data_IF_608322025325
#
_entry.id   IF_608322025325
#
_cell.length_a   1.000
_cell.length_b   1.000
_cell.length_c   1.000
_cell.angle_alpha   90.00
_cell.angle_beta   90.00
_cell.angle_gamma   90.00
#
_symmetry.space_group_name_H-M   'P 1'
#
loop_
_entity.id
_entity.type
_entity.pdbx_description
1 polymer ?
#
# COMPACT_ATOMS: atom_id res chain seq x y z
N UNK A 1 -4.64 -20.42 -19.03
CA UNK A 1 -3.61 -20.20 -17.67
C UNK A 1 -2.50 -20.12 -18.40
N UNK A 2 -1.32 -19.35 -17.53
CA UNK A 2 -0.28 -19.33 -18.35
C UNK A 2 0.75 -20.85 -18.60
N UNK A 3 0.49 -21.63 -17.50
CA UNK A 3 1.10 -22.92 -17.46
C UNK A 3 0.52 -23.76 -18.99
N UNK A 4 -1.23 -23.51 -19.29
CA UNK A 4 -1.10 -24.27 -19.95
C UNK A 4 -1.30 -23.77 -21.30
N UNK A 5 -0.55 -22.63 -21.31
CA UNK A 5 -0.06 -21.94 -22.88
C UNK A 5 1.50 -22.24 -23.24
N UNK A 6 2.23 -21.76 -22.34
CA UNK A 6 3.62 -22.18 -22.00
C UNK A 6 4.68 -23.69 -21.41
N UNK A 7 3.72 -24.64 -20.69
CA UNK A 7 4.42 -25.53 -20.55
C UNK A 7 5.00 -25.25 -18.83
N UNK A 8 4.98 -24.05 -18.53
CA UNK A 8 6.06 -23.41 -17.64
C UNK A 8 5.09 -23.55 -16.63
N UNK A 9 5.40 -23.94 -15.07
CA UNK A 9 5.12 -24.37 -13.71
C UNK A 9 5.44 -22.57 -12.98
N UNK A 10 4.32 -22.43 -12.56
CA UNK A 10 4.47 -20.81 -12.06
C UNK A 10 4.27 -21.09 -10.23
N UNK A 11 4.96 -20.96 -9.40
CA UNK A 11 5.21 -21.38 -8.11
C UNK A 11 4.65 -19.58 -7.24
N UNK A 12 4.08 -19.37 -6.34
CA UNK A 12 3.36 -18.19 -6.46
C UNK A 12 4.01 -17.83 -4.67
N UNK A 13 4.95 -16.95 -4.29
CA UNK A 13 4.96 -16.43 -3.41
C UNK A 13 4.73 -15.34 -2.74
N UNK A 14 3.34 -15.41 -1.86
CA UNK A 14 2.59 -14.12 -1.87
C UNK A 14 2.99 -13.70 -0.24
N UNK A 15 3.70 -12.50 -0.36
CA UNK A 15 4.75 -11.76 0.57
C UNK A 15 4.55 -10.15 0.05
N UNK A 16 4.95 -9.16 1.61
CA UNK A 16 5.12 -7.98 1.27
C UNK A 16 6.24 -7.32 0.17
N UNK A 17 5.96 -6.53 -0.20
CA UNK A 17 6.90 -5.69 -1.36
C UNK A 17 8.30 -6.20 -0.93
N UNK A 18 8.56 -5.40 0.17
CA UNK A 18 9.60 -5.36 1.05
C UNK A 18 10.34 -7.44 0.81
N UNK A 19 9.77 -8.29 1.25
CA UNK A 19 10.19 -9.15 1.81
C UNK A 19 10.61 -10.00 -0.42
N UNK A 20 9.23 -9.25 -0.80
CA UNK A 20 9.70 -10.02 -2.06
C UNK A 20 10.53 -9.61 -2.72
N UNK A 21 11.28 -7.94 -2.63
CA UNK A 21 12.59 -8.16 -2.95
C UNK A 21 13.68 -8.72 -2.66
N UNK A 22 13.89 -8.80 -1.32
CA UNK A 22 14.85 -9.30 -0.38
C UNK A 22 15.05 -11.26 -1.00
N UNK A 23 13.57 -11.54 -1.27
CA UNK A 23 13.88 -13.08 -1.64
C UNK A 23 14.50 -12.86 -3.12
N UNK A 24 14.28 -11.83 -4.05
CA UNK A 24 15.01 -11.26 -5.54
C UNK A 24 16.64 -10.95 -4.79
N UNK A 25 16.52 -10.15 -4.27
CA UNK A 25 17.96 -9.71 -3.75
C UNK A 25 19.22 -11.44 -3.59
N UNK A 26 18.36 -12.16 -2.42
CA UNK A 26 18.84 -13.77 -2.08
C UNK A 26 19.12 -14.57 -3.11
N UNK A 27 18.39 -14.16 -4.52
CA UNK A 27 18.75 -14.98 -5.57
C UNK A 27 17.20 -16.35 -5.53
N UNK A 28 16.16 -16.12 -4.54
CA UNK A 28 14.90 -17.51 -4.15
C UNK A 28 14.01 -16.64 -5.20
N UNK A 29 13.59 -16.10 -5.88
CA UNK A 29 12.86 -15.63 -7.37
C UNK A 29 13.39 -15.44 -8.36
N UNK A 30 12.62 -15.78 -9.24
CA UNK A 30 12.68 -15.64 -10.50
C UNK A 30 12.19 -14.27 -11.62
N UNK A 31 11.28 -13.72 -10.61
CA UNK A 31 10.58 -12.46 -10.57
C UNK A 31 9.65 -12.36 -10.48
N UNK A 32 9.68 -10.81 -10.10
CA UNK A 32 9.10 -10.42 -8.73
C UNK A 32 7.78 -9.76 -9.34
N UNK A 33 6.83 -9.58 -9.03
CA UNK A 33 5.65 -8.75 -8.87
C UNK A 33 5.33 -7.67 -8.23
N UNK A 34 5.45 -6.40 -7.83
CA UNK A 34 5.66 -5.71 -6.93
C UNK A 34 5.01 -4.28 -6.96
N UNK A 35 5.10 -3.17 -6.06
CA UNK A 35 4.13 -2.16 -5.86
C UNK A 35 4.68 -1.03 -5.41
N UNK A 36 6.04 -0.80 -5.04
CA UNK A 36 6.16 0.47 -4.33
C UNK A 36 8.01 0.80 -5.54
N UNK A 37 7.46 2.16 -6.33
CA UNK A 37 8.41 2.53 -7.66
C UNK A 37 10.25 2.62 -6.98
N UNK A 38 9.76 3.56 -5.75
CA UNK A 38 10.82 3.74 -5.26
C UNK A 38 11.89 2.90 -4.61
N UNK A 39 11.29 2.13 -4.40
CA UNK A 39 12.24 0.15 -3.79
C UNK A 39 12.49 -0.16 -5.14
N UNK A 40 11.40 -0.21 -5.92
CA UNK A 40 11.88 -0.92 -7.46
C UNK A 40 13.05 -0.46 -8.28
N UNK A 41 13.02 0.81 -8.51
CA UNK A 41 13.87 1.24 -8.87
C UNK A 41 15.49 1.21 -8.14
N UNK A 42 15.20 0.99 -7.09
CA UNK A 42 16.68 1.13 -6.11
C UNK A 42 17.13 -0.23 -6.48
N UNK A 43 15.94 -1.61 -6.33
CA UNK A 43 16.53 -2.80 -6.90
C UNK A 43 17.13 -3.08 -8.39
N UNK A 44 16.68 -2.27 -9.16
CA UNK A 44 17.03 -2.27 -10.39
C UNK A 44 18.59 -1.55 -10.61
N UNK A 45 18.87 -0.10 -10.12
CA UNK A 45 20.25 0.77 -9.47
C UNK A 45 21.34 -0.26 -9.17
N UNK A 46 20.85 -1.03 -8.63
CA UNK A 46 22.04 -2.16 -7.56
C UNK A 46 22.32 -3.47 -8.18
N UNK A 47 21.52 -3.75 -9.58
CA UNK A 47 21.55 -4.64 -10.53
C UNK A 47 21.27 -6.06 -10.12
N UNK A 48 19.81 -5.77 -8.95
CA UNK A 48 19.50 -7.07 -8.82
C UNK A 48 18.18 -7.53 -9.98
N UNK A 49 17.95 -6.39 -10.77
CA UNK A 49 17.26 -6.62 -11.83
C UNK A 49 17.30 -6.65 -12.79
N UNK A 50 16.97 -7.23 -14.12
CA UNK A 50 17.70 -6.83 -16.06
C UNK A 50 16.91 -5.86 -16.14
N UNK A 51 15.19 -6.45 -15.84
CA UNK A 51 14.21 -5.62 -16.84
C UNK A 51 13.41 -5.38 -15.81
N UNK A 52 12.18 -4.37 -16.02
CA UNK A 52 11.37 -3.40 -15.28
C UNK A 52 10.26 -3.50 -16.09
N UNK A 53 8.92 -3.68 -16.35
CA UNK A 53 7.73 -3.63 -17.19
C UNK A 53 6.79 -2.98 -16.00
N UNK A 54 6.07 -1.99 -16.50
CA UNK A 54 4.59 -1.32 -15.94
C UNK A 54 3.63 -2.75 -16.28
N UNK A 55 2.76 -2.73 -15.53
CA UNK A 55 1.43 -4.16 -15.27
C UNK A 55 0.53 -3.46 -15.30
N UNK A 56 0.21 -3.09 -14.28
CA UNK A 56 -1.42 -2.34 -14.03
C UNK A 56 -1.22 -1.15 -13.12
N UNK A 57 -2.33 -0.82 -12.16
CA UNK A 57 -2.27 0.56 -11.22
C UNK A 57 -3.68 0.33 -11.05
N UNK A 58 -3.66 0.47 -9.45
CA UNK A 58 -4.73 0.98 -8.42
C UNK A 58 -4.45 2.43 -8.27
N UNK A 59 -5.43 2.39 -6.97
CA UNK A 59 -5.00 3.98 -6.22
C UNK A 59 -5.46 3.41 -4.73
N UNK A 60 -4.76 4.02 -3.92
CA UNK A 60 -4.87 4.46 -2.51
C UNK A 60 -5.96 5.35 -2.25
N UNK A 61 -7.17 5.29 -1.11
CA UNK A 61 -8.13 5.92 -0.91
C UNK A 61 -7.96 6.41 0.62
N UNK A 62 -8.38 7.57 1.32
CA UNK A 62 -8.63 8.04 2.37
C UNK A 62 -9.92 7.94 2.76
N UNK A 63 -10.27 7.03 3.47
CA UNK A 63 -11.83 6.68 4.00
C UNK A 63 -11.82 7.10 5.66
N UNK A 64 -13.30 7.45 6.26
CA UNK A 64 -13.75 7.75 6.78
C UNK A 64 -15.31 8.26 7.15
N UNK A 65 -15.49 8.57 8.71
CA UNK A 65 -16.92 8.30 8.78
C UNK A 65 -17.71 9.30 8.08
N UNK A 66 -19.21 8.90 7.65
CA UNK A 66 -20.00 9.95 6.64
C UNK A 66 -19.64 11.49 8.07
N UNK A 67 -20.13 11.43 8.80
CA UNK A 67 -20.02 12.79 10.04
C UNK A 67 -18.56 13.43 9.24
N UNK A 68 -17.59 13.29 9.15
CA UNK A 68 -15.97 13.88 8.83
C UNK A 68 -15.80 14.62 10.04
N UNK A 69 -15.48 14.61 11.17
CA UNK A 69 -14.86 15.63 11.83
C UNK A 69 -13.89 16.03 11.72
N UNK A 70 -12.91 15.59 10.78
CA UNK A 70 -11.83 16.52 10.58
C UNK A 70 -11.96 16.85 9.38
N UNK A 71 -12.93 17.01 8.64
CA UNK A 71 -13.43 18.13 7.46
C UNK A 71 -12.43 18.18 6.41
N UNK A 72 -12.31 16.73 5.98
CA UNK A 72 -11.39 16.27 4.65
C UNK A 72 -12.24 15.77 3.41
N UNK A 73 -13.24 15.94 3.47
CA UNK A 73 -14.25 15.44 2.63
C UNK A 73 -14.10 16.22 1.25
N UNK A 74 -13.93 15.20 -0.01
CA UNK A 74 -13.78 16.48 -1.04
C UNK A 74 -12.67 17.16 -1.12
N UNK A 75 -11.21 16.64 -0.33
CA UNK A 75 -9.96 17.04 -0.53
C UNK A 75 -8.83 16.20 -1.53
N UNK A 76 -8.07 17.09 -2.22
CA UNK A 76 -7.40 16.24 -3.14
C UNK A 76 -6.24 16.52 -3.19
N UNK A 77 -5.99 16.69 -1.80
CA UNK A 77 -4.42 16.53 -1.41
C UNK A 77 -4.37 15.90 -0.36
N UNK A 78 -3.91 14.83 -0.47
CA UNK A 78 -3.86 13.50 0.80
C UNK A 78 -2.82 14.00 1.97
N UNK A 79 -1.66 14.92 1.64
CA UNK A 79 -1.13 15.06 2.96
C UNK A 79 -1.46 16.32 3.96
N UNK A 80 -2.63 17.46 2.87
CA UNK A 80 -2.95 18.22 4.11
C UNK A 80 -4.55 17.98 4.29
N UNK A 81 -4.75 16.67 4.00
CA UNK A 81 -5.76 15.58 4.85
C UNK A 81 -5.60 14.68 5.65
N UNK A 82 -4.01 14.28 5.58
CA UNK A 82 -3.60 13.93 6.90
C UNK A 82 -3.43 15.01 8.28
N UNK A 83 -2.89 16.16 7.84
CA UNK A 83 -2.26 17.41 8.76
C UNK A 83 -3.94 17.84 9.43
N UNK A 84 -5.20 17.44 8.70
CA UNK A 84 -6.15 17.95 9.14
C UNK A 84 -6.48 16.82 10.29
N UNK A 85 -6.61 15.83 10.27
CA UNK A 85 -6.84 14.65 10.68
C UNK A 85 -5.86 14.37 12.08
N UNK A 86 -4.26 14.77 12.10
CA UNK A 86 -3.73 15.13 13.08
C UNK A 86 -4.04 16.57 14.52
N UNK A 87 -4.60 17.60 13.36
CA UNK A 87 -5.03 19.07 13.84
C UNK A 87 -6.05 18.86 15.00
N UNK A 88 -7.20 18.11 14.20
CA UNK A 88 -7.89 17.76 14.71
C UNK A 88 -8.18 16.57 15.96
N UNK A 89 -7.04 15.91 16.07
CA UNK A 89 -6.66 14.64 16.52
C UNK A 89 -7.82 13.84 16.77
N UNK A 90 -8.40 13.55 15.75
CA UNK A 90 -9.51 12.79 14.66
C UNK A 90 -8.43 11.17 14.81
N UNK A 91 -9.02 10.17 15.13
CA UNK A 91 -8.55 8.69 15.23
C UNK A 91 -8.05 8.16 13.74
N UNK A 92 -6.50 8.04 13.66
CA UNK A 92 -5.97 7.62 12.63
C UNK A 92 -6.00 6.32 12.78
N UNK A 93 -6.21 4.87 12.09
CA UNK A 93 -5.91 3.51 12.43
C UNK A 93 -4.83 3.29 11.02
N UNK A 94 -3.38 3.17 11.38
CA UNK A 94 -2.57 2.46 10.32
C UNK A 94 -2.49 1.38 10.68
N UNK A 95 -1.69 0.38 9.15
CA UNK A 95 -1.50 -0.97 8.97
C UNK A 95 -0.43 -1.19 10.31
N UNK A 96 0.75 -0.26 10.76
CA UNK A 96 1.73 -0.72 11.77
C UNK A 96 2.44 -1.82 10.95
N UNK A 97 2.90 -2.61 9.67
CA UNK A 97 3.01 -3.57 9.52
C UNK A 97 4.12 -3.60 8.43
N UNK A 98 5.01 -3.09 8.26
CA UNK A 98 5.51 -2.35 7.06
C UNK A 98 5.04 -3.16 5.90
N UNK A 99 4.06 -2.98 5.13
CA UNK A 99 3.10 -3.61 4.30
C UNK A 99 3.69 -2.16 3.38
N UNK A 100 3.54 -2.66 1.96
CA UNK A 100 3.38 -1.37 0.95
C UNK A 100 2.19 0.01 1.34
N UNK A 101 0.68 -0.65 1.81
CA UNK A 101 0.62 0.33 2.31
C UNK A 101 1.04 1.31 3.40
N UNK A 102 1.56 0.83 4.68
CA UNK A 102 1.58 1.45 5.76
C UNK A 102 2.92 2.13 5.12
N UNK A 103 4.03 1.53 3.49
CA UNK A 103 4.79 2.43 3.25
C UNK A 103 4.51 3.67 2.66
N UNK A 104 2.92 3.40 1.71
CA UNK A 104 2.34 5.07 1.38
C UNK A 104 1.68 5.84 2.52
N UNK A 105 1.33 5.26 3.45
CA UNK A 105 1.27 6.27 5.06
C UNK A 105 2.10 6.93 5.11
N UNK A 106 3.32 5.91 5.50
CA UNK A 106 4.54 6.82 6.29
C UNK A 106 5.00 7.73 4.71
N UNK A 107 4.91 7.64 3.64
CA UNK A 107 5.04 8.78 2.79
C UNK A 107 4.04 10.07 2.89
N UNK A 108 3.03 10.08 3.35
CA UNK A 108 2.18 10.83 3.12
C UNK A 108 2.14 11.84 3.95
N UNK A 109 1.91 10.97 5.81
CA UNK A 109 2.61 11.96 6.32
C UNK A 109 3.97 12.87 6.36
N UNK A 110 5.34 11.83 6.03
CA UNK A 110 6.31 13.32 5.57
C UNK A 110 6.18 13.97 4.83
N UNK A 111 5.03 13.68 3.61
CA UNK A 111 4.87 15.00 3.27
C UNK A 111 3.70 16.06 3.96
N UNK A 112 3.13 15.99 4.80
CA UNK A 112 2.48 16.48 5.70
C UNK A 112 3.45 17.15 6.68
N UNK A 113 4.65 16.45 6.80
CA UNK A 113 5.67 17.14 7.67
C UNK A 113 5.21 16.74 9.56
N UNK A 114 4.64 15.91 9.15
CA UNK A 114 3.99 15.31 11.13
C UNK A 114 4.88 13.96 10.87
N UNK A 115 4.99 13.82 12.05
CA UNK A 115 5.86 12.41 12.51
C UNK A 115 4.28 12.02 13.37
N UNK A 116 3.81 10.90 13.23
CA UNK A 116 1.97 10.58 13.80
C UNK A 116 2.67 10.11 15.31
N UNK A 117 2.12 10.61 16.17
CA UNK A 117 2.14 10.19 17.39
C UNK A 117 0.71 10.26 18.22
N UNK A 118 0.56 9.57 19.57
CA UNK A 118 -0.24 9.91 21.11
C UNK A 118 -1.27 8.70 20.52
N UNK A 119 -2.25 9.12 20.94
CA UNK A 119 -3.41 8.00 21.19
C UNK A 119 -4.53 8.12 20.02
N UNK A 120 -4.18 9.30 19.69
CA UNK A 120 -5.03 9.06 17.85
C UNK A 120 -4.25 8.74 16.81
N UNK A 121 -3.24 8.44 17.02
CA UNK A 121 -2.62 7.36 15.72
C UNK A 121 -2.40 5.90 16.56
N UNK A 122 -3.72 5.45 16.14
CA UNK A 122 -3.27 3.65 16.46
C UNK A 122 -2.57 3.11 15.60
N UNK A 123 -1.29 2.02 16.00
CA UNK A 123 -0.77 1.12 15.28
C UNK A 123 -1.51 -0.06 15.09
N UNK A 124 -1.94 -0.98 14.51
CA UNK A 124 -2.66 -1.98 14.43
C UNK A 124 -1.91 -3.02 14.19
N UNK A 125 -0.79 -3.05 13.35
CA UNK A 125 -0.32 -4.46 13.42
C UNK A 125 -1.19 -5.77 12.97
N UNK A 126 -1.87 -4.89 11.74
CA UNK A 126 -3.12 -5.75 11.16
C UNK A 126 -2.98 -5.86 9.57
N UNK A 127 -3.91 -6.75 9.20
CA UNK A 127 -4.45 -6.66 7.49
C UNK A 127 -4.80 -5.76 6.95
N UNK A 128 -5.24 -5.35 6.00
CA UNK A 128 -6.12 -4.17 5.42
C UNK A 128 -7.71 -4.75 5.77
N UNK A 129 -8.32 -5.55 5.77
CA UNK A 129 -9.27 -5.70 6.20
C UNK A 129 -9.69 -5.48 7.71
N UNK A 130 -8.87 -6.10 8.59
CA UNK A 130 -8.69 -5.63 10.10
C UNK A 130 -8.78 -4.24 10.57
N UNK A 131 -7.99 -3.46 9.75
CA UNK A 131 -7.60 -2.63 9.99
C UNK A 131 -9.16 -1.59 9.74
N UNK A 132 -9.54 -2.08 8.32
CA UNK A 132 -11.19 -1.05 8.05
C UNK A 132 -12.20 -1.62 9.28
N UNK A 133 -12.53 -3.03 9.48
CA UNK A 133 -13.14 -3.07 10.48
C UNK A 133 -13.06 -1.74 11.81
N UNK A 134 -11.60 -2.18 12.68
CA UNK A 134 -11.11 -1.22 13.13
C UNK A 134 -11.54 0.47 13.25
N UNK A 135 -11.23 0.56 12.32
CA UNK A 135 -11.76 2.20 11.75
C UNK A 135 -13.34 2.90 11.61
N UNK A 136 -13.97 1.42 11.44
CA UNK A 136 -15.28 1.84 11.52
C UNK A 136 -15.32 1.51 12.78
N UNK A 137 -15.13 0.98 13.57
CA UNK A 137 -15.48 0.67 15.05
C UNK A 137 -15.35 1.56 15.65
N UNK A 138 -14.12 2.33 15.31
CA UNK A 138 -13.88 3.60 16.06
C UNK A 138 -14.10 5.20 15.87
N UNK A 139 -14.83 5.32 14.98
CA UNK A 139 -15.01 6.27 13.68
C UNK A 139 -14.22 7.02 13.19
N UNK A 140 -13.18 6.03 12.75
CA UNK A 140 -11.62 7.12 12.73
C UNK A 140 -11.43 6.96 11.03
N UNK A 141 -10.32 7.44 10.63
CA UNK A 141 -9.83 7.71 9.83
C UNK A 141 -8.85 6.64 9.08
N UNK A 142 -8.38 6.22 7.86
CA UNK A 142 -7.40 4.93 7.50
C UNK A 142 -7.49 5.61 5.64
N UNK A 143 -6.13 4.83 5.54
CA UNK A 143 -5.49 5.20 4.45
C UNK A 143 -5.41 3.30 3.65
N UNK A 144 -6.58 3.27 2.81
CA UNK A 144 -6.92 1.71 1.77
C UNK A 144 -6.71 1.81 0.70
N UNK A 145 -6.04 0.42 -0.07
CA UNK A 145 -6.03 0.17 -1.29
C UNK A 145 -7.60 0.24 -1.86
N UNK A 146 -8.41 0.81 -2.68
CA UNK A 146 -9.45 1.26 -3.27
C UNK A 146 -10.38 -0.20 -3.51
N UNK A 147 -9.40 -1.61 -3.81
CA UNK A 147 -9.54 -2.92 -4.07
C UNK A 147 -10.13 -3.18 -2.80
N UNK A 148 -9.39 -3.62 -1.57
CA UNK A 148 -9.97 -3.55 -0.50
C UNK A 148 -11.65 -3.34 -0.18
N UNK A 149 -11.00 -1.53 0.13
CA UNK A 149 -12.27 -0.63 0.13
C UNK A 149 -13.94 -1.76 -0.49
N UNK A 150 -13.37 -1.50 -1.63
CA UNK A 150 -14.60 -1.56 -2.08
C UNK A 150 -15.40 -2.96 -2.05
N UNK A 151 -14.48 -4.05 -1.47
CA UNK A 151 -14.63 -5.57 -1.27
C UNK A 151 -15.52 -5.13 0.04
N UNK A 152 -15.21 -4.70 0.88
CA UNK A 152 -15.86 -4.28 2.40
C UNK A 152 -17.31 -3.53 1.79
N UNK A 153 -17.46 -2.70 1.35
CA UNK A 153 -18.46 -1.83 1.16
C UNK A 153 -19.75 -3.06 0.44
N UNK A 154 -19.34 -4.06 -0.73
CA UNK A 154 -20.34 -4.85 -0.34
C UNK A 154 -21.10 -5.89 0.11
N UNK A 155 -19.92 -5.71 1.78
CA UNK A 155 -20.81 -6.37 2.61
C UNK A 155 -21.19 -5.96 3.79
N UNK A 156 -21.79 -4.77 3.67
CA UNK A 156 -22.02 -3.25 4.16
C UNK A 156 -21.24 -2.45 5.19
N UNK A 157 -20.18 -2.31 4.60
CA UNK A 157 -18.95 -1.47 5.19
C UNK A 157 -19.66 -0.11 5.12
N UNK A 158 -19.67 0.74 5.90
CA UNK A 158 -20.50 2.07 6.30
C UNK A 158 -19.68 3.22 5.93
N UNK A 159 -17.84 3.06 6.05
CA UNK A 159 -17.05 4.97 6.26
C UNK A 159 -17.24 4.80 4.57
N UNK A 160 -16.76 6.36 4.50
CA UNK A 160 -17.20 6.54 3.20
C UNK A 160 -15.69 6.81 2.52
N UNK A 161 -15.20 6.77 1.08
CA UNK A 161 -14.26 7.74 0.44
C UNK A 161 -13.75 9.42 0.34
N UNK A 162 -13.14 9.80 1.42
CA UNK A 162 -13.39 11.35 1.64
C UNK A 162 -12.41 11.93 0.80
N UNK A 163 -10.88 11.24 0.58
CA UNK A 163 -10.10 11.75 -0.46
C UNK A 163 -9.60 10.60 -1.16
N UNK A 164 -9.46 11.44 -2.35
CA UNK A 164 -9.22 10.45 -3.69
C UNK A 164 -8.52 11.19 -4.92
N UNK A 165 -7.69 10.23 -5.93
CA UNK A 165 -7.48 11.23 -6.91
C UNK A 165 -6.55 12.41 -6.71
N UNK A 166 -5.43 12.21 -5.55
CA UNK A 166 -4.01 12.93 -5.41
C UNK A 166 -3.45 12.07 -6.31
N UNK A 167 -2.28 12.51 -6.91
CA UNK A 167 -1.10 11.58 -7.65
C UNK A 167 -0.58 10.93 -6.56
N UNK A 168 -0.22 11.26 -5.07
CA UNK A 168 0.52 10.62 -4.21
C UNK A 168 -0.24 9.18 -3.76
N UNK A 169 -1.54 8.83 -4.31
CA UNK A 169 -2.28 8.31 -3.88
C UNK A 169 -2.32 7.45 -4.87
N UNK A 170 -1.90 6.86 -6.15
CA UNK A 170 -1.41 6.25 -7.36
C UNK A 170 -0.93 5.21 -7.19
N UNK A 171 -1.00 3.81 -7.42
CA UNK A 171 -0.20 2.68 -6.79
C UNK A 171 0.28 1.87 -8.42
N UNK A 172 0.99 1.85 -8.56
CA UNK A 172 1.66 1.35 -9.97
C UNK A 172 2.31 0.08 -9.24
N UNK A 173 1.96 -0.95 -10.55
CA UNK A 173 2.55 -2.34 -10.01
C UNK A 173 3.23 -3.15 -10.93
N UNK A 174 4.95 -2.58 -10.81
CA UNK A 174 5.79 -3.11 -12.22
C UNK A 174 6.31 -4.79 -11.54
N UNK A 175 6.65 -5.51 -13.07
CA UNK A 175 7.10 -6.74 -12.51
C UNK A 175 8.64 -6.72 -13.49
N UNK A 176 9.56 -7.31 -12.42
CA UNK A 176 11.11 -7.42 -12.49
C UNK A 176 11.78 -8.71 -13.07
N UNK A 177 12.34 -8.77 -13.56
CA UNK A 177 13.09 -10.58 -13.59
C UNK A 177 14.28 -10.06 -12.47
N UNK A 178 14.57 -11.19 -11.99
CA UNK A 178 15.88 -11.13 -11.32
C UNK A 178 16.77 -11.71 -11.87
N UNK A 179 18.06 -10.80 -11.64
CA UNK A 179 19.40 -10.88 -12.74
C UNK A 179 19.66 -12.55 -12.33
N UNK A 180 19.83 -13.25 -13.35
CA UNK A 180 20.92 -14.53 -13.45
C UNK A 180 21.66 -14.78 -13.07
N UNK A 181 23.12 -13.83 -12.96
CA UNK A 181 23.99 -13.79 -12.86
C UNK A 181 23.64 -13.77 -10.49
N UNK A 182 22.39 -13.74 -9.89
CA UNK A 182 22.52 -13.47 -8.56
C UNK A 182 21.87 -14.71 -8.14
N UNK A 183 21.04 -15.61 -9.46
CA UNK A 183 20.23 -16.98 -8.84
C UNK A 183 21.16 -17.65 -8.58
N UNK A 184 21.04 -18.39 -7.13
CA UNK A 184 21.87 -19.64 -6.81
C UNK A 184 21.41 -21.01 -7.12
N UNK A 185 20.20 -21.14 -8.02
CA UNK A 185 19.61 -22.33 -8.35
C UNK A 185 19.17 -22.25 -9.69
N UNK A 186 20.26 -21.83 -10.55
CA UNK A 186 20.37 -22.05 -12.30
C UNK A 186 21.79 -21.99 -12.50
#
# INVERSE_FOLDING_TARGET
>A
DFTEKTGITVEVVAVGTGQALQLGMDGNADVLLVHDRAREDAYMADGHGTRREDVMYNDFVIVGPEEDPAGIAGMTDAAAAFARIAETGSIFVSRGDDSGTHGKEQSVWKAAGIEPAGDWYVSAGQGMSDVLTMTEEQLGYTLSDRATYLSRVLNGYTLEILVEGDPVLFNPYGVMDVNPAKRQHI
#
